data_IF_590489176227
#
_entry.id   IF_590489176227
#
_cell.length_a   1.000
_cell.length_b   1.000
_cell.length_c   1.000
_cell.angle_alpha   90.00
_cell.angle_beta   90.00
_cell.angle_gamma   90.00
#
_symmetry.space_group_name_H-M   'P 1'
#
loop_
_entity.id
_entity.type
_entity.pdbx_description
1 polymer ?
#
# COMPACT_ATOMS: atom_id res chain seq x y z
N UNK A 1 0.31 29.20 -70.90
CA UNK A 1 0.01 27.70 -71.13
C UNK A 1 1.28 27.00 -70.89
N UNK A 2 2.07 26.93 -69.93
CA UNK A 2 3.31 26.00 -69.33
C UNK A 2 3.02 24.80 -69.46
N UNK A 3 3.05 23.91 -70.53
CA UNK A 3 3.01 22.79 -70.87
C UNK A 3 4.33 21.82 -69.92
N UNK A 4 4.09 21.12 -69.00
CA UNK A 4 4.87 20.50 -67.85
C UNK A 4 4.79 18.91 -68.69
N UNK A 5 6.53 18.72 -69.62
CA UNK A 5 6.68 17.45 -70.16
C UNK A 5 6.66 16.22 -69.32
N UNK A 6 5.99 14.92 -69.68
CA UNK A 6 6.70 13.76 -69.86
C UNK A 6 6.40 13.17 -68.14
N UNK A 7 5.74 13.79 -66.92
CA UNK A 7 5.46 12.94 -66.29
C UNK A 7 5.04 11.18 -66.41
N UNK A 8 5.86 10.18 -66.49
CA UNK A 8 5.44 9.38 -66.89
C UNK A 8 4.22 7.94 -65.64
N UNK A 9 3.23 7.96 -66.47
CA UNK A 9 2.06 7.64 -65.41
C UNK A 9 2.68 6.65 -64.39
N UNK A 10 3.65 5.77 -64.48
CA UNK A 10 4.30 4.95 -63.58
C UNK A 10 5.25 5.72 -62.61
N UNK A 11 5.87 7.40 -62.42
CA UNK A 11 6.51 7.86 -61.68
C UNK A 11 5.44 8.85 -60.77
N UNK A 12 4.18 8.70 -61.43
CA UNK A 12 2.63 9.88 -60.87
C UNK A 12 2.44 8.67 -59.52
N UNK A 13 2.18 7.28 -60.05
CA UNK A 13 1.70 6.03 -59.00
C UNK A 13 2.95 5.80 -57.61
N UNK A 14 4.16 5.52 -57.89
CA UNK A 14 5.31 5.94 -57.39
C UNK A 14 5.14 7.08 -56.39
N UNK A 15 5.28 8.03 -56.55
CA UNK A 15 4.27 9.10 -55.71
C UNK A 15 3.32 8.56 -54.95
N UNK A 16 2.56 8.96 -55.49
CA UNK A 16 1.51 8.93 -54.37
C UNK A 16 1.33 7.46 -53.87
N UNK A 17 1.92 6.11 -54.12
CA UNK A 17 2.24 4.96 -53.43
C UNK A 17 3.04 5.39 -52.09
N UNK A 18 4.23 5.99 -52.17
CA UNK A 18 5.06 6.50 -51.20
C UNK A 18 4.15 8.04 -50.49
N UNK A 19 3.55 8.43 -50.68
CA UNK A 19 2.27 9.63 -50.09
C UNK A 19 2.00 8.75 -49.04
N UNK A 20 0.62 7.32 -49.79
CA UNK A 20 0.03 6.98 -48.96
C UNK A 20 1.06 6.33 -47.80
N UNK A 21 2.06 6.14 -48.33
CA UNK A 21 2.99 5.15 -47.24
C UNK A 21 3.49 5.69 -46.14
N UNK A 22 3.58 7.07 -46.11
CA UNK A 22 3.88 8.08 -45.69
C UNK A 22 3.04 8.68 -44.62
N UNK A 23 1.76 8.89 -44.89
CA UNK A 23 0.55 8.99 -43.82
C UNK A 23 0.46 7.90 -43.10
N UNK A 24 0.31 6.66 -43.69
CA UNK A 24 0.02 5.32 -42.53
C UNK A 24 1.23 5.15 -41.57
N UNK A 25 2.53 5.52 -41.84
CA UNK A 25 3.38 5.84 -40.47
C UNK A 25 3.10 6.49 -39.69
N UNK A 26 2.48 7.26 -39.60
CA UNK A 26 2.28 8.30 -38.32
C UNK A 26 0.69 7.95 -37.96
N UNK A 27 0.00 6.72 -38.48
CA UNK A 27 -1.17 6.79 -37.36
C UNK A 27 -0.40 5.50 -36.48
N UNK A 28 0.27 4.74 -37.56
CA UNK A 28 1.07 2.87 -36.44
C UNK A 28 1.83 3.82 -35.65
N UNK A 29 2.44 4.83 -35.29
CA UNK A 29 3.05 5.41 -34.06
C UNK A 29 2.24 5.95 -33.24
N UNK A 30 1.65 6.73 -33.92
CA UNK A 30 0.31 6.68 -33.02
C UNK A 30 -0.46 6.14 -31.87
N UNK A 31 -0.90 5.11 -32.80
CA UNK A 31 -1.33 4.05 -31.84
C UNK A 31 -0.29 3.03 -31.04
N UNK A 32 0.78 2.88 -31.69
CA UNK A 32 1.73 1.77 -30.28
C UNK A 32 2.03 2.91 -29.72
N UNK A 33 2.32 4.59 -29.43
CA UNK A 33 2.06 5.32 -28.59
C UNK A 33 1.13 5.06 -27.17
N UNK A 34 -0.18 5.23 -28.01
CA UNK A 34 -1.54 5.10 -27.06
C UNK A 34 -1.62 3.70 -26.25
N UNK A 35 -0.84 2.28 -27.00
CA UNK A 35 -1.12 0.84 -26.48
C UNK A 35 -0.04 1.47 -25.43
N UNK A 36 1.27 1.76 -25.86
CA UNK A 36 2.76 1.79 -24.68
C UNK A 36 1.87 2.95 -23.00
N UNK A 37 1.32 3.82 -23.70
CA UNK A 37 1.06 4.74 -22.32
C UNK A 37 -0.40 3.62 -21.62
N UNK A 38 -1.41 3.12 -22.47
CA UNK A 38 -2.24 2.11 -21.76
C UNK A 38 -1.73 1.24 -21.00
N UNK A 39 -0.30 0.52 -21.29
CA UNK A 39 0.29 -0.43 -20.74
C UNK A 39 0.95 -0.19 -19.59
N UNK A 40 1.42 1.31 -19.70
CA UNK A 40 1.96 1.32 -18.07
C UNK A 40 0.96 2.40 -17.16
N UNK A 41 -0.09 2.53 -17.92
CA UNK A 41 -1.13 3.16 -17.18
C UNK A 41 -1.61 1.86 -16.15
N UNK A 42 -2.50 0.89 -17.02
CA UNK A 42 -2.78 -0.15 -16.60
C UNK A 42 -2.04 -1.71 -16.00
N UNK A 43 -0.71 -1.81 -16.53
CA UNK A 43 0.16 -2.82 -15.81
C UNK A 43 0.48 -2.99 -14.73
N UNK A 44 1.24 -3.83 -13.73
CA UNK A 44 1.56 -3.89 -12.35
C UNK A 44 3.09 -4.62 -13.11
N UNK A 45 3.45 -4.38 -11.90
CA UNK A 45 5.14 -5.07 -11.47
C UNK A 45 4.99 -5.61 -10.26
N UNK A 46 6.04 -6.28 -10.26
CA UNK A 46 6.04 -7.18 -9.40
C UNK A 46 7.14 -6.73 -7.95
N UNK A 47 7.06 -6.25 -6.57
CA UNK A 47 7.21 -5.53 -5.64
C UNK A 47 8.07 -6.91 -5.02
N UNK A 48 9.21 -6.73 -4.05
CA UNK A 48 9.57 -7.72 -3.70
C UNK A 48 9.90 -7.17 -2.15
N UNK A 49 9.47 -8.14 -1.05
CA UNK A 49 9.71 -8.29 0.09
C UNK A 49 10.48 -7.34 0.94
N UNK A 50 10.41 -6.40 1.50
CA UNK A 50 11.50 -5.45 2.37
C UNK A 50 12.07 -6.48 3.16
N UNK A 51 11.00 -7.17 4.34
CA UNK A 51 11.94 -8.25 5.53
C UNK A 51 11.19 -9.36 5.21
N UNK A 52 11.92 -10.45 4.77
CA UNK A 52 11.59 -12.11 4.52
C UNK A 52 11.23 -12.95 5.60
N UNK A 53 12.01 -12.10 7.23
CA UNK A 53 12.24 -12.95 8.19
C UNK A 53 10.93 -13.35 9.08
N UNK A 54 9.79 -13.10 8.37
CA UNK A 54 8.44 -13.68 8.56
C UNK A 54 8.12 -14.87 7.91
N UNK A 55 8.75 -15.49 6.88
CA UNK A 55 8.59 -16.91 6.31
C UNK A 55 8.62 -17.81 7.61
N UNK A 56 7.29 -18.94 7.55
CA UNK A 56 7.86 -20.23 8.26
C UNK A 56 7.82 -19.42 9.96
N UNK A 57 7.68 -18.42 10.29
CA UNK A 57 7.74 -17.71 11.79
C UNK A 57 6.18 -17.74 12.59
N UNK A 58 6.24 -18.08 13.17
CA UNK A 58 4.62 -17.56 14.12
C UNK A 58 5.08 -16.07 14.54
N UNK A 59 4.11 -15.52 14.33
CA UNK A 59 3.77 -13.58 14.85
C UNK A 59 2.48 -13.13 15.25
N UNK A 60 2.91 -11.87 16.19
CA UNK A 60 1.93 -11.17 16.39
C UNK A 60 1.90 -9.81 16.23
N UNK A 61 0.46 -9.53 15.95
CA UNK A 61 1.02 -7.88 15.24
C UNK A 61 -0.10 -6.88 16.47
N UNK A 62 0.71 -6.11 17.12
CA UNK A 62 0.71 -5.20 18.45
C UNK A 62 0.50 -3.23 17.71
N UNK A 63 -0.48 -2.75 18.10
CA UNK A 63 -0.40 -1.03 17.49
C UNK A 63 -0.16 -1.00 18.90
N UNK A 64 0.16 0.26 19.13
CA UNK A 64 0.99 1.45 19.76
C UNK A 64 -0.31 2.92 19.00
N UNK A 65 -0.91 3.47 20.08
CA UNK A 65 -0.90 4.79 19.40
C UNK A 65 -1.18 5.70 20.53
N UNK A 66 -1.43 7.16 20.25
CA UNK A 66 -1.37 8.07 21.38
C UNK A 66 -3.31 8.14 21.64
N UNK A 67 -3.34 8.78 22.93
CA UNK A 67 -4.10 9.13 23.30
C UNK A 67 -5.09 10.33 22.48
N UNK A 68 -4.44 11.18 21.68
CA UNK A 68 -5.57 11.78 20.72
C UNK A 68 -6.23 11.08 19.55
N UNK A 69 -5.45 10.08 19.20
CA UNK A 69 -6.02 9.05 18.06
C UNK A 69 -6.67 8.23 18.56
N UNK A 70 -6.81 7.57 19.85
CA UNK A 70 -7.64 6.33 20.69
C UNK A 70 -8.68 7.24 20.63
N UNK A 71 -9.16 9.20 21.23
CA UNK A 71 -9.83 9.64 21.56
C UNK A 71 -10.46 9.76 20.21
N UNK A 72 -10.08 10.11 19.41
CA UNK A 72 -10.73 10.55 18.00
C UNK A 72 -10.70 9.56 17.45
N UNK A 73 -10.85 8.30 17.64
CA UNK A 73 -11.39 7.06 16.57
C UNK A 73 -11.09 5.91 17.99
N UNK A 74 -12.21 5.11 18.47
CA UNK A 74 -11.55 4.61 19.81
C UNK A 74 -11.74 2.79 19.13
N UNK A 75 -11.93 2.74 18.10
CA UNK A 75 -12.31 1.20 16.96
C UNK A 75 -10.77 1.24 16.00
N UNK A 76 -10.21 2.31 16.02
CA UNK A 76 -9.17 2.19 14.85
C UNK A 76 -8.21 1.42 15.13
N UNK A 77 -7.61 0.92 16.14
CA UNK A 77 -6.40 0.44 16.69
C UNK A 77 -7.62 -1.22 16.23
N UNK A 78 -8.73 -1.56 16.58
CA UNK A 78 -9.19 -2.93 16.38
C UNK A 78 -9.24 -3.00 15.05
N UNK A 79 -9.76 -1.78 14.01
CA UNK A 79 -9.91 -2.34 12.62
C UNK A 79 -8.87 -2.69 11.76
N UNK A 80 -7.47 -1.94 12.25
CA UNK A 80 -6.05 -1.98 11.49
C UNK A 80 -5.39 -2.87 12.12
N UNK A 81 -5.52 -3.61 13.31
CA UNK A 81 -4.98 -4.84 13.66
C UNK A 81 -5.50 -6.12 13.17
N UNK A 82 -7.16 -6.18 12.79
CA UNK A 82 -7.71 -7.07 12.44
C UNK A 82 -7.22 -7.08 10.55
N UNK A 83 -6.76 -5.96 10.35
CA UNK A 83 -7.03 -5.47 8.90
C UNK A 83 -5.72 -6.50 8.73
N UNK A 84 -4.63 -5.98 9.39
CA UNK A 84 -3.24 -6.14 9.04
C UNK A 84 -3.09 -7.73 9.21
N UNK A 85 -4.18 -7.88 10.21
CA UNK A 85 -3.71 -9.89 10.80
C UNK A 85 -4.17 -10.63 9.57
N UNK A 86 -5.75 -10.20 8.96
CA UNK A 86 -6.18 -10.64 8.10
C UNK A 86 -5.19 -10.85 6.69
N UNK A 87 -4.39 -9.44 6.18
CA UNK A 87 -4.25 -9.15 4.69
C UNK A 87 -2.59 -10.33 5.04
N UNK A 88 -1.67 -10.52 5.85
CA UNK A 88 -0.83 -11.14 6.06
C UNK A 88 -1.08 -12.88 6.73
N UNK A 89 -2.18 -13.16 6.62
CA UNK A 89 -2.33 -14.12 7.16
C UNK A 89 -3.31 -14.84 5.53
N UNK A 90 -3.72 -14.13 4.67
CA UNK A 90 -3.97 -14.42 3.50
C UNK A 90 -3.11 -14.78 2.62
N UNK A 91 -1.65 -14.50 2.72
CA UNK A 91 -0.40 -14.28 2.23
C UNK A 91 0.23 -15.61 1.92
N UNK A 92 0.54 -16.44 1.64
CA UNK A 92 1.30 -17.88 0.91
C UNK A 92 2.51 -18.27 1.43
N UNK A 93 3.23 -17.24 1.97
CA UNK A 93 4.39 -16.65 1.88
C UNK A 93 4.95 -16.52 2.96
N UNK A 94 3.71 -15.76 3.86
CA UNK A 94 3.70 -15.46 5.49
C UNK A 94 3.20 -16.96 5.91
N UNK A 95 1.91 -17.88 5.17
CA UNK A 95 1.68 -18.80 6.15
C UNK A 95 2.69 -19.67 6.24
N UNK A 96 4.00 -19.51 7.41
CA UNK A 96 4.39 -20.19 8.37
C UNK A 96 3.60 -21.39 9.08
N UNK A 97 3.93 -22.76 9.41
CA UNK A 97 3.82 -23.69 10.07
C UNK A 97 3.46 -23.81 11.41
N UNK A 98 4.07 -22.36 12.38
CA UNK A 98 3.56 -21.90 13.51
C UNK A 98 2.58 -20.96 13.78
N UNK A 99 1.99 -20.46 12.68
CA UNK A 99 0.34 -19.62 12.81
C UNK A 99 0.64 -18.25 13.20
N UNK A 100 -0.38 -17.70 13.56
CA UNK A 100 -0.08 -16.13 14.12
C UNK A 100 -1.12 -15.74 15.70
N UNK A 101 -0.94 -15.12 16.44
CA UNK A 101 -1.92 -14.47 17.47
C UNK A 101 -3.07 -14.49 16.95
N UNK A 102 -4.44 -14.42 16.63
CA UNK A 102 -5.74 -13.83 16.46
C UNK A 102 -5.23 -12.13 17.28
N UNK A 103 -5.91 -10.97 16.50
CA UNK A 103 -6.06 -9.79 16.93
C UNK A 103 -6.84 -9.93 18.19
N UNK A 104 -7.97 -10.41 18.25
CA UNK A 104 -8.90 -10.36 19.49
C UNK A 104 -8.00 -10.89 20.87
N UNK A 105 -6.88 -11.87 20.67
CA UNK A 105 -6.57 -11.98 21.72
C UNK A 105 -4.95 -10.66 22.48
N UNK A 106 -4.85 -10.13 20.97
CA UNK A 106 -3.69 -9.21 21.44
C UNK A 106 -4.84 -7.61 21.66
N UNK A 107 -5.90 -7.68 21.20
CA UNK A 107 -6.63 -6.75 22.03
C UNK A 107 -6.98 -6.98 23.38
N UNK A 108 -7.28 -7.87 23.69
CA UNK A 108 -8.07 -8.70 24.92
C UNK A 108 -6.37 -8.05 26.22
N UNK A 109 -5.32 -8.40 25.65
CA UNK A 109 -4.20 -8.57 26.24
C UNK A 109 -3.86 -6.82 26.62
N UNK A 110 -4.02 -5.84 25.68
CA UNK A 110 -3.60 -4.52 25.56
C UNK A 110 -5.08 -4.02 26.69
N UNK A 111 -5.91 -4.27 26.26
CA UNK A 111 -7.02 -3.65 27.42
C UNK A 111 -6.65 -4.35 29.33
N UNK A 112 -6.80 -6.08 29.20
CA UNK A 112 -6.43 -6.17 30.55
C UNK A 112 -5.03 -5.93 30.82
N UNK A 113 -3.80 -5.47 30.22
CA UNK A 113 -2.72 -4.78 31.09
C UNK A 113 -2.09 -3.48 30.54
N UNK A 114 -2.97 -2.41 31.03
CA UNK A 114 -2.98 -1.04 30.57
C UNK A 114 -1.70 0.05 30.68
N UNK A 115 -0.43 -1.20 31.34
CA UNK A 115 1.27 -1.23 30.94
C UNK A 115 1.50 -1.43 29.84
N UNK A 116 0.93 -2.40 29.37
CA UNK A 116 1.62 -2.84 28.37
C UNK A 116 2.80 -2.25 27.60
N UNK A 117 2.42 -0.79 26.83
CA UNK A 117 3.59 -0.18 26.19
C UNK A 117 5.07 0.17 27.01
N UNK A 118 5.08 -0.11 28.47
CA UNK A 118 6.21 -0.10 29.01
C UNK A 118 7.22 -1.31 29.16
N UNK A 119 6.67 -2.26 28.72
CA UNK A 119 7.34 -3.64 28.61
C UNK A 119 8.35 -3.35 27.27
N UNK A 120 9.66 -4.36 27.94
CA UNK A 120 10.22 -4.61 26.90
C UNK A 120 9.46 -5.77 25.17
N UNK A 121 10.15 -5.08 24.30
CA UNK A 121 9.76 -6.38 23.08
C UNK A 121 9.78 -7.15 23.47
N UNK A 122 10.72 -8.24 23.73
CA UNK A 122 11.17 -9.95 24.02
C UNK A 122 9.98 -9.87 24.83
N UNK A 123 9.74 -9.52 25.98
CA UNK A 123 8.66 -9.44 27.19
C UNK A 123 7.24 -9.75 26.40
N UNK A 124 7.32 -8.67 25.28
CA UNK A 124 5.59 -8.88 24.71
C UNK A 124 5.53 -9.98 23.46
N UNK A 125 7.12 -10.28 23.14
CA UNK A 125 6.88 -11.60 21.99
C UNK A 125 6.68 -12.72 23.23
N UNK A 126 7.10 -13.24 24.39
CA UNK A 126 6.99 -14.39 24.82
C UNK A 126 5.43 -13.87 25.35
N UNK A 127 4.96 -12.98 26.07
CA UNK A 127 3.74 -13.16 26.35
C UNK A 127 3.19 -13.26 25.12
N UNK A 128 3.07 -13.03 23.83
CA UNK A 128 2.08 -13.64 22.56
C UNK A 128 2.75 -15.37 22.63
N UNK A 129 4.26 -15.67 22.90
CA UNK A 129 4.31 -17.16 22.78
C UNK A 129 4.83 -16.80 20.97
N UNK A 130 5.77 -15.97 20.33
CA UNK A 130 5.72 -15.69 19.30
C UNK A 130 7.22 -15.45 18.86
N UNK A 131 7.65 -15.82 17.53
CA UNK A 131 9.33 -15.87 17.10
C UNK A 131 9.41 -14.38 16.00
N UNK A 132 7.92 -13.52 16.13
CA UNK A 132 8.06 -12.69 15.30
C UNK A 132 7.00 -11.47 16.05
N UNK A 133 7.54 -10.21 16.51
CA UNK A 133 6.25 -9.28 17.26
C UNK A 133 6.54 -8.20 16.15
N UNK A 134 5.52 -7.94 15.05
CA UNK A 134 4.85 -6.72 14.54
C UNK A 134 4.58 -5.17 15.11
N UNK A 135 5.52 -4.62 15.64
CA UNK A 135 4.93 -3.90 16.19
C UNK A 135 5.04 -2.27 15.42
N UNK A 136 3.50 -1.28 15.80
CA UNK A 136 3.38 -0.63 15.03
C UNK A 136 3.41 0.38 15.50
N UNK A 137 3.99 1.57 15.72
CA UNK A 137 3.35 2.91 16.36
C UNK A 137 3.04 3.79 15.41
N UNK A 138 1.50 4.36 15.51
CA UNK A 138 0.75 4.85 15.06
C UNK A 138 1.07 6.44 15.54
N UNK A 139 1.47 7.12 14.35
CA UNK A 139 1.65 8.84 14.65
C UNK A 139 0.57 9.23 14.21
N UNK A 140 0.05 8.88 12.80
CA UNK A 140 -1.13 10.02 12.20
C UNK A 140 -2.16 9.53 11.98
N UNK A 141 -3.48 9.69 12.29
CA UNK A 141 -4.78 9.27 12.14
C UNK A 141 -5.69 10.32 11.91
N UNK A 142 -6.42 10.47 10.77
CA UNK A 142 -6.70 11.74 10.71
C UNK A 142 -7.46 11.65 9.23
N UNK A 143 -8.73 12.07 9.14
CA UNK A 143 -9.43 11.43 7.95
C UNK A 143 -10.11 13.07 7.25
N UNK A 144 -10.11 14.09 7.54
CA UNK A 144 -10.36 16.09 7.29
C UNK A 144 -9.38 16.25 6.95
N UNK A 145 -9.03 17.74 6.21
CA UNK A 145 -7.96 18.62 6.63
C UNK A 145 -8.17 19.36 8.10
N UNK A 146 -7.34 19.74 8.45
CA UNK A 146 -6.83 20.36 9.32
C UNK A 146 -7.84 21.72 9.39
N UNK A 147 -8.34 22.15 10.22
CA UNK A 147 -9.21 23.37 9.94
C UNK A 147 -10.63 23.47 9.26
N UNK A 148 -10.65 22.77 8.44
CA UNK A 148 -11.63 22.43 7.42
C UNK A 148 -12.37 20.97 7.67
N UNK A 149 -13.69 20.91 8.45
CA UNK A 149 -14.64 20.38 8.61
C UNK A 149 -15.49 19.57 6.76
N UNK A 150 -15.29 20.34 5.84
CA UNK A 150 -16.32 19.98 4.73
C UNK A 150 -15.32 19.26 3.95
N UNK A 151 -13.74 19.12 3.49
CA UNK A 151 -12.80 18.22 3.34
C UNK A 151 -12.50 16.86 3.60
N UNK A 152 -12.56 16.16 2.33
CA UNK A 152 -11.50 15.05 3.03
C UNK A 152 -10.00 15.33 2.67
N UNK A 153 -9.42 14.92 3.65
CA UNK A 153 -7.74 14.66 3.49
C UNK A 153 -7.12 13.86 4.46
N UNK A 154 -7.58 12.39 4.33
CA UNK A 154 -7.66 11.48 5.29
C UNK A 154 -5.41 11.17 5.11
N UNK A 155 -5.22 11.26 6.44
CA UNK A 155 -4.03 10.46 6.12
C UNK A 155 -3.75 9.24 7.35
N UNK A 156 -3.55 8.34 7.17
CA UNK A 156 -2.57 8.07 8.31
C UNK A 156 -1.20 7.34 8.13
N UNK A 157 -0.55 7.58 9.06
CA UNK A 157 0.53 7.09 9.31
C UNK A 157 1.58 6.70 10.60
N UNK A 158 2.43 5.67 10.44
CA UNK A 158 3.26 5.13 11.69
C UNK A 158 4.57 4.30 11.08
N UNK A 159 5.26 3.70 12.64
CA UNK A 159 6.32 3.01 12.01
C UNK A 159 6.20 1.87 12.49
N UNK A 160 6.53 1.02 11.36
CA UNK A 160 6.26 -0.14 11.54
C UNK A 160 7.78 -0.85 11.88
N UNK A 161 8.14 -1.54 13.14
CA UNK A 161 9.41 -2.67 13.27
C UNK A 161 8.91 -3.82 13.90
N UNK A 162 9.57 -4.86 13.23
CA UNK A 162 9.66 -6.34 13.51
C UNK A 162 10.94 -6.63 14.82
N UNK A 163 10.45 -7.23 15.98
CA UNK A 163 11.28 -7.58 16.44
C UNK A 163 11.51 -9.19 16.30
N UNK A 164 12.41 -9.68 16.52
CA UNK A 164 12.97 -11.03 16.36
C UNK A 164 13.34 -11.78 17.84
N UNK A 165 12.08 -12.31 18.39
CA UNK A 165 12.13 -13.21 19.50
C UNK A 165 13.31 -14.18 19.73
N UNK A 166 13.75 -14.78 18.60
CA UNK A 166 14.77 -15.81 18.85
C UNK A 166 15.95 -15.35 18.52
N UNK A 167 16.07 -13.69 17.75
CA UNK A 167 17.23 -13.14 17.34
C UNK A 167 18.28 -12.90 18.95
N UNK A 168 19.85 -12.55 18.86
CA UNK A 168 20.17 -12.34 19.68
C UNK A 168 20.23 -11.09 20.72
N UNK A 169 19.01 -10.07 20.16
CA UNK A 169 18.69 -8.64 20.84
C UNK A 169 17.55 -8.47 20.26
N UNK A 170 16.45 -9.51 21.14
CA UNK A 170 14.87 -9.26 21.36
C UNK A 170 14.59 -7.73 21.92
N UNK A 171 15.43 -7.31 22.21
CA UNK A 171 14.60 -5.97 22.78
C UNK A 171 14.52 -4.57 21.23
N UNK A 172 15.87 -5.03 20.42
CA UNK A 172 15.75 -4.18 19.26
C UNK A 172 14.77 -4.63 18.08
N UNK A 173 15.10 -3.80 17.40
CA UNK A 173 14.00 -3.67 16.25
C UNK A 173 15.34 -4.42 14.86
N UNK A 174 15.20 -5.95 14.38
CA UNK A 174 15.63 -6.29 13.66
C UNK A 174 15.24 -5.48 12.07
N UNK A 175 14.30 -4.91 11.79
CA UNK A 175 13.99 -4.22 10.67
C UNK A 175 12.92 -3.25 11.18
N UNK A 176 13.00 -1.81 10.60
CA UNK A 176 11.81 -0.72 11.09
C UNK A 176 11.47 0.29 9.70
N UNK A 177 10.34 0.38 9.21
CA UNK A 177 9.61 1.13 8.09
C UNK A 177 8.68 2.38 8.46
N UNK A 178 9.04 3.28 7.67
CA UNK A 178 7.64 4.40 8.14
C UNK A 178 6.84 4.18 7.01
N UNK A 179 5.97 4.13 7.44
CA UNK A 179 4.64 3.99 6.71
C UNK A 179 3.72 5.14 6.40
N UNK A 180 2.94 5.75 5.07
CA UNK A 180 2.15 7.07 5.26
C UNK A 180 1.70 6.70 4.34
N UNK A 181 -0.21 6.90 4.28
CA UNK A 181 -1.15 6.45 3.25
C UNK A 181 -1.62 8.08 3.49
N UNK A 182 -2.25 8.01 2.24
CA UNK A 182 -3.57 9.12 1.91
C UNK A 182 -4.65 8.77 0.97
N UNK A 183 -5.86 9.19 1.57
CA UNK A 183 -7.29 9.26 0.90
C UNK A 183 -8.10 10.36 1.14
N UNK A 184 -8.69 10.81 -0.21
CA UNK A 184 -8.72 10.66 -1.56
C UNK A 184 -7.31 11.07 -2.25
N UNK A 185 -7.53 10.50 -3.35
CA UNK A 185 -6.01 10.48 -4.07
C UNK A 185 -5.97 12.04 -4.43
N UNK A 186 -7.67 12.28 -4.95
CA UNK A 186 -7.92 13.95 -5.30
C UNK A 186 -7.91 14.79 -4.38
N UNK A 187 -7.57 16.47 -4.63
CA UNK A 187 -7.96 17.10 -3.64
C UNK A 187 -8.99 17.86 -3.74
N UNK A 188 -9.84 17.97 -2.75
CA UNK A 188 -11.34 19.42 -2.73
C UNK A 188 -12.32 18.20 -2.52
N UNK A 189 -12.04 17.16 -2.49
CA UNK A 189 -13.23 15.94 -2.24
C UNK A 189 -13.75 16.75 -0.80
N UNK A 190 -15.37 16.45 -0.99
CA UNK A 190 -16.22 17.03 -0.16
C UNK A 190 -16.98 15.81 0.97
N UNK A 191 -16.88 16.56 1.91
CA UNK A 191 -17.71 15.34 2.90
C UNK A 191 -19.61 14.85 2.07
N UNK A 192 -20.04 15.61 1.12
CA UNK A 192 -20.92 15.20 -0.02
C UNK A 192 -20.80 14.57 -0.45
N UNK A 193 -19.31 14.78 -1.06
CA UNK A 193 -18.99 13.27 -2.50
C UNK A 193 -18.69 12.06 -1.96
N UNK A 194 -18.18 12.11 -0.89
CA UNK A 194 -17.68 11.00 -0.29
C UNK A 194 -18.10 10.87 1.42
N UNK A 195 -18.82 9.96 1.84
CA UNK A 195 -18.92 9.62 3.43
C UNK A 195 -18.00 9.30 4.15
N UNK A 196 -18.09 9.35 5.88
CA UNK A 196 -17.06 9.35 6.03
C UNK A 196 -16.81 7.65 6.22
N UNK A 197 -17.40 7.18 6.10
CA UNK A 197 -17.23 5.21 6.92
C UNK A 197 -16.34 5.32 5.10
N UNK A 198 -16.65 5.63 4.37
CA UNK A 198 -16.24 4.77 2.78
C UNK A 198 -14.29 5.79 2.61
N UNK A 199 -14.33 6.76 3.29
CA UNK A 199 -12.76 7.43 3.27
C UNK A 199 -12.00 6.73 4.37
N UNK A 200 -12.73 6.83 5.89
CA UNK A 200 -12.05 5.94 6.72
C UNK A 200 -11.75 4.50 6.00
N UNK A 201 -12.89 3.92 5.27
CA UNK A 201 -12.54 2.10 5.26
C UNK A 201 -10.92 1.74 3.90
N UNK A 202 -10.97 2.89 3.29
CA UNK A 202 -10.06 3.09 1.77
C UNK A 202 -8.62 3.41 2.22
N UNK A 203 -8.71 4.20 3.68
CA UNK A 203 -7.39 5.01 4.70
C UNK A 203 -7.22 3.66 5.00
N UNK A 204 -7.74 3.04 5.92
CA UNK A 204 -7.29 1.86 6.59
C UNK A 204 -6.91 0.63 5.73
N UNK A 205 -7.44 0.47 4.56
CA UNK A 205 -7.27 -0.56 4.06
C UNK A 205 -6.12 -0.87 2.81
N UNK A 206 -5.86 1.19 2.60
CA UNK A 206 -4.28 1.01 2.11
C UNK A 206 -3.54 0.88 2.90
N UNK A 207 -3.42 1.41 4.63
CA UNK A 207 -2.47 1.05 5.44
C UNK A 207 -2.26 -0.10 5.76
N UNK A 208 -3.24 -1.03 5.58
CA UNK A 208 -3.19 -2.43 6.25
C UNK A 208 -2.43 -2.94 5.01
N UNK A 209 -2.57 -2.90 3.28
CA UNK A 209 -1.64 -2.86 2.41
C UNK A 209 -0.79 -2.88 2.60
N UNK A 210 -0.17 -1.53 2.61
CA UNK A 210 1.66 -1.38 2.70
C UNK A 210 2.32 -1.47 3.96
N UNK A 211 1.64 -2.34 5.04
CA UNK A 211 2.26 -2.78 5.89
C UNK A 211 2.50 -4.20 6.05
N UNK A 212 1.17 -5.14 4.92
CA UNK A 212 1.52 -6.49 4.70
C UNK A 212 2.10 -6.53 3.61
N UNK A 213 2.30 -5.98 2.46
CA UNK A 213 3.21 -5.91 1.62
C UNK A 213 4.99 -5.79 2.01
N UNK A 214 5.13 -5.25 3.08
CA UNK A 214 6.52 -5.16 3.72
C UNK A 214 7.15 -6.85 3.82
N UNK A 215 5.75 -7.99 4.06
CA UNK A 215 6.43 -9.10 4.59
C UNK A 215 6.34 -10.11 3.40
N UNK A 216 5.37 -10.08 2.05
CA UNK A 216 5.45 -10.42 0.70
C UNK A 216 6.04 -10.10 -0.11
N UNK A 217 6.23 -11.27 -1.16
CA UNK A 217 5.82 -10.81 -2.40
C UNK A 217 5.15 -10.31 -3.09
N UNK A 218 4.33 -9.09 -4.20
CA UNK A 218 3.23 -9.08 -4.28
C UNK A 218 3.47 -8.34 -5.96
N UNK A 219 2.11 -8.02 -6.54
CA UNK A 219 2.21 -7.47 -8.10
C UNK A 219 1.13 -5.52 -7.24
N UNK A 220 2.37 -4.75 -7.61
CA UNK A 220 1.60 -3.66 -7.64
C UNK A 220 1.11 -3.13 -8.85
N UNK A 221 0.26 -1.98 -9.27
CA UNK A 221 -0.25 -1.43 -10.40
C UNK A 221 0.91 -0.02 -10.44
N UNK A 222 1.13 0.09 -11.79
CA UNK A 222 1.86 1.13 -11.79
C UNK A 222 2.01 2.36 -11.65
N UNK A 223 0.64 2.66 -11.20
CA UNK A 223 -0.01 3.82 -11.22
C UNK A 223 -0.64 3.99 -10.02
N UNK A 224 0.00 3.15 -8.56
CA UNK A 224 -0.74 3.52 -7.44
C UNK A 224 -0.41 4.92 -6.69
N UNK A 225 -1.17 5.41 -5.97
CA UNK A 225 -1.21 6.61 -5.34
C UNK A 225 -1.81 6.55 -4.13
N UNK A 226 -0.16 6.54 -3.07
CA UNK A 226 -0.58 6.23 -1.81
C UNK A 226 -0.44 8.05 -0.82
#
# INVERSE_FOLDING_TARGET
>A
MLSVPGLNKLTVCVLIAVLLAAMAGCQAVALAGVMADTFERTGSHKVYADYKGLEGKSFAVIIAADRVIQGNDSRAITRLTNGIIRKLAASKDVHGANGFVPGVKVLEFQYNKPRWATWSYGRLADEFGVERLIFIDLQEYRLGEPGNAYLWDGVLSGKVGVIEADGMNPDEFAYTKDIRVKYPDQTGVTVNEQNRATVQANLEDRFADRVAWLFFDHEEANMIKY
#
